data_IF_319055244467
#
_entry.id   IF_319055244467
#
_cell.length_a   1.000
_cell.length_b   1.000
_cell.length_c   1.000
_cell.angle_alpha   90.00
_cell.angle_beta   90.00
_cell.angle_gamma   90.00
#
_symmetry.space_group_name_H-M   'P 1'
#
loop_
_entity.id
_entity.type
_entity.pdbx_description
1 polymer ?
#
# COMPACT_ATOMS: atom_id res chain seq x y z
N UNK A 1 14.24 15.45 -33.12
CA UNK A 1 13.03 14.42 -33.17
C UNK A 1 12.51 14.25 -31.56
N UNK A 2 10.56 14.04 -32.46
CA UNK A 2 9.91 13.70 -31.31
C UNK A 2 9.87 12.86 -30.92
N UNK A 3 9.51 12.89 -29.54
CA UNK A 3 8.89 11.91 -28.69
C UNK A 3 9.41 12.10 -27.23
N UNK A 4 9.59 13.44 -26.40
CA UNK A 4 8.86 13.42 -25.32
C UNK A 4 7.25 12.66 -24.93
N UNK A 5 7.58 11.38 -24.77
CA UNK A 5 5.88 10.81 -25.11
C UNK A 5 6.46 10.09 -23.40
N UNK A 6 5.78 11.19 -22.68
CA UNK A 6 5.14 10.82 -21.11
C UNK A 6 4.71 9.70 -21.35
N UNK A 7 4.88 8.45 -21.15
CA UNK A 7 4.19 7.09 -21.45
C UNK A 7 3.43 7.27 -20.42
N UNK A 8 1.92 7.49 -20.27
CA UNK A 8 0.69 7.66 -19.65
C UNK A 8 1.00 5.92 -18.96
N UNK A 9 1.81 5.26 -18.82
CA UNK A 9 1.55 3.80 -18.85
C UNK A 9 3.04 3.03 -17.69
N UNK A 10 2.60 2.27 -16.91
CA UNK A 10 3.93 1.69 -16.12
C UNK A 10 4.02 0.18 -17.01
N UNK A 11 5.30 -0.59 -16.90
CA UNK A 11 5.64 -1.47 -17.75
C UNK A 11 5.77 -2.58 -16.07
N UNK A 12 4.53 -3.41 -16.15
CA UNK A 12 3.98 -4.62 -15.99
C UNK A 12 4.28 -5.84 -16.13
N UNK A 13 5.07 -7.32 -15.13
CA UNK A 13 5.37 -8.01 -15.73
C UNK A 13 4.34 -8.91 -15.09
N UNK A 14 3.78 -10.12 -15.78
CA UNK A 14 2.93 -11.00 -15.27
C UNK A 14 3.12 -12.15 -16.72
N UNK A 15 3.57 -12.95 -16.15
CA UNK A 15 4.18 -13.85 -17.56
C UNK A 15 4.92 -13.09 -18.58
N UNK A 16 4.62 -11.87 -19.28
CA UNK A 16 4.84 -11.26 -19.55
C UNK A 16 4.73 -9.63 -19.30
N UNK A 17 5.68 -9.09 -20.17
CA UNK A 17 5.36 -7.15 -20.58
C UNK A 17 4.58 -7.02 -20.90
N UNK A 18 3.72 -6.00 -20.44
CA UNK A 18 2.32 -5.05 -20.90
C UNK A 18 2.91 -3.86 -19.93
N UNK A 19 1.90 -2.61 -20.59
CA UNK A 19 2.04 -1.27 -20.33
C UNK A 19 0.85 -1.21 -19.54
N UNK A 20 0.74 -0.88 -18.10
CA UNK A 20 -0.35 -1.00 -17.38
C UNK A 20 -0.74 0.55 -17.34
N UNK A 21 -1.64 1.23 -17.74
CA UNK A 21 -2.73 2.65 -17.76
C UNK A 21 -3.35 2.65 -16.42
N UNK A 22 -3.96 1.73 -15.90
CA UNK A 22 -4.16 2.08 -14.70
C UNK A 22 -3.42 2.21 -13.43
N UNK A 23 -2.70 1.42 -13.49
CA UNK A 23 -1.52 1.09 -12.65
C UNK A 23 -0.91 2.76 -12.64
N UNK A 24 -0.94 3.14 -13.81
CA UNK A 24 -0.03 4.46 -14.07
C UNK A 24 -1.29 5.59 -13.13
N UNK A 25 -2.74 5.97 -13.59
CA UNK A 25 -3.23 6.63 -12.81
C UNK A 25 -3.31 6.32 -11.33
N UNK A 26 -3.46 5.10 -10.91
CA UNK A 26 -2.79 5.03 -9.43
C UNK A 26 -1.83 5.19 -8.95
N UNK A 27 -0.51 5.47 -9.51
CA UNK A 27 0.98 5.80 -9.20
C UNK A 27 0.82 7.44 -9.17
N UNK A 28 -0.43 7.88 -10.26
CA UNK A 28 0.00 9.44 -10.24
C UNK A 28 -0.79 9.92 -9.10
N UNK A 29 -1.73 9.16 -8.87
CA UNK A 29 -2.68 9.61 -7.10
C UNK A 29 -1.41 9.92 -6.15
N UNK A 30 -0.69 9.20 -6.13
CA UNK A 30 0.03 9.21 -4.67
C UNK A 30 1.08 10.60 -4.49
N UNK A 31 0.63 10.65 -3.54
CA UNK A 31 1.69 12.21 -2.77
C UNK A 31 2.32 11.53 -1.35
N UNK A 32 3.77 12.31 -1.82
CA UNK A 32 4.47 12.57 -0.76
C UNK A 32 4.07 12.86 0.84
N UNK A 33 3.11 13.24 0.76
CA UNK A 33 1.78 14.09 1.66
C UNK A 33 1.56 12.92 2.27
N UNK A 34 0.46 12.09 1.44
CA UNK A 34 -0.10 10.76 2.01
C UNK A 34 1.12 9.81 2.63
N UNK A 35 2.19 9.90 2.48
CA UNK A 35 3.30 8.63 2.81
C UNK A 35 2.97 9.53 4.35
N UNK A 36 2.70 8.91 5.51
CA UNK A 36 2.35 9.36 7.00
C UNK A 36 3.26 8.68 7.67
N UNK A 37 4.47 9.04 7.63
CA UNK A 37 5.80 8.74 8.19
C UNK A 37 6.78 9.72 8.74
N UNK A 38 7.46 9.82 9.80
CA UNK A 38 8.16 10.06 10.41
C UNK A 38 9.36 11.18 9.23
N UNK A 39 9.38 12.09 9.04
CA UNK A 39 10.22 13.03 8.24
C UNK A 39 11.50 12.95 7.96
N UNK A 40 12.48 12.10 9.02
CA UNK A 40 13.65 11.70 9.00
C UNK A 40 13.80 10.01 8.01
N UNK A 41 12.64 9.42 8.26
CA UNK A 41 12.45 8.01 7.56
C UNK A 41 12.26 8.31 6.42
N UNK A 42 11.45 9.59 6.05
CA UNK A 42 10.91 9.80 4.31
C UNK A 42 12.16 10.01 4.22
N UNK A 43 12.39 10.72 4.82
CA UNK A 43 14.08 11.58 4.45
C UNK A 43 15.27 10.84 3.80
N UNK A 44 15.71 10.02 4.83
CA UNK A 44 16.35 8.31 3.99
C UNK A 44 16.21 8.01 3.26
N UNK A 45 15.20 7.27 3.19
CA UNK A 45 14.46 6.67 2.02
C UNK A 45 14.55 7.49 0.50
N UNK A 46 14.18 8.69 0.35
CA UNK A 46 14.36 9.56 -0.60
C UNK A 46 16.00 9.78 -1.24
N UNK A 47 16.56 9.90 -0.11
CA UNK A 47 17.93 10.00 0.30
C UNK A 47 18.71 9.05 -0.97
N UNK A 48 18.40 8.25 -0.45
CA UNK A 48 19.27 6.26 -0.80
C UNK A 48 18.38 6.21 -2.36
N UNK A 49 17.42 6.57 -2.43
CA UNK A 49 16.61 6.17 -3.86
C UNK A 49 17.08 7.56 -5.04
N UNK A 50 16.32 8.70 -5.00
CA UNK A 50 16.83 9.60 -5.71
C UNK A 50 18.74 10.31 -5.79
N UNK A 51 19.55 9.87 -4.55
CA UNK A 51 21.04 10.60 -4.33
C UNK A 51 21.59 9.23 -5.08
N UNK A 52 20.83 7.60 -4.76
CA UNK A 52 21.58 6.60 -6.05
C UNK A 52 21.64 7.16 -7.63
N UNK A 53 20.84 7.62 -8.20
CA UNK A 53 20.33 8.14 -9.60
C UNK A 53 21.31 9.20 -9.58
N UNK A 54 21.41 10.38 -8.63
CA UNK A 54 22.50 11.69 -8.90
C UNK A 54 23.67 11.25 -8.50
N UNK A 55 24.31 9.78 -7.91
CA UNK A 55 25.32 9.62 -7.23
C UNK A 55 26.12 8.88 -8.75
N UNK A 56 25.45 8.92 -10.57
CA UNK A 56 25.94 8.18 -11.18
C UNK A 56 27.84 8.22 -11.42
N UNK A 57 27.91 9.65 -11.73
CA UNK A 57 29.43 10.11 -11.97
C UNK A 57 30.42 9.81 -10.99
N UNK A 58 30.06 9.60 -9.92
CA UNK A 58 30.96 8.82 -8.38
C UNK A 58 31.37 7.75 -9.01
N UNK A 59 30.15 6.82 -9.09
CA UNK A 59 30.21 5.26 -9.39
C UNK A 59 30.80 4.75 -10.48
N UNK A 60 30.83 5.72 -11.70
CA UNK A 60 31.66 5.99 -12.75
C UNK A 60 33.63 6.35 -12.67
N UNK A 61 33.19 7.58 -11.82
CA UNK A 61 34.90 7.86 -11.32
C UNK A 61 35.41 6.79 -10.80
N UNK A 62 35.01 5.77 -9.63
CA UNK A 62 35.41 5.29 -9.23
C UNK A 62 35.57 3.53 -9.44
N UNK A 63 35.06 3.67 -10.67
CA UNK A 63 34.72 2.27 -11.43
C UNK A 63 33.95 1.30 -10.53
N UNK A 64 32.88 1.78 -9.95
CA UNK A 64 32.49 0.33 -9.00
C UNK A 64 31.42 0.24 -9.78
N UNK A 65 30.35 -0.91 -9.51
CA UNK A 65 29.36 -0.75 -9.74
C UNK A 65 27.94 0.13 -9.58
N UNK A 66 27.57 0.33 -10.64
CA UNK A 66 26.24 1.58 -10.16
C UNK A 66 24.77 0.87 -10.31
N UNK A 67 24.89 -0.03 -9.00
CA UNK A 67 23.42 -0.48 -9.19
C UNK A 67 23.64 -0.70 -7.04
N UNK A 68 21.77 -1.19 -7.00
CA UNK A 68 21.16 -0.93 -5.54
C UNK A 68 20.15 -1.65 -5.49
N UNK A 69 20.25 -2.07 -4.17
CA UNK A 69 19.04 -2.87 -3.66
C UNK A 69 18.47 -2.44 -2.12
N UNK A 70 17.08 -2.11 -2.79
CA UNK A 70 16.72 -1.69 -1.26
C UNK A 70 15.51 -2.72 -0.98
N UNK A 71 15.30 -3.32 0.54
CA UNK A 71 13.87 -4.33 0.64
C UNK A 71 13.15 -3.02 1.67
N UNK A 72 12.19 -3.17 1.63
CA UNK A 72 10.97 -2.60 2.73
C UNK A 72 10.38 -3.57 3.19
N UNK A 73 10.62 -3.73 4.46
CA UNK A 73 9.94 -4.62 5.41
C UNK A 73 9.04 -4.27 6.55
N UNK A 74 8.25 -5.21 6.82
CA UNK A 74 7.39 -5.37 7.96
C UNK A 74 5.79 -5.74 7.84
N UNK A 75 5.21 -5.54 9.04
CA UNK A 75 3.55 -5.75 9.03
C UNK A 75 3.10 -5.29 7.86
N UNK A 76 1.18 -5.82 7.50
CA UNK A 76 1.07 -5.88 6.15
C UNK A 76 -0.02 -4.41 7.10
N UNK A 77 -0.16 -3.26 6.23
CA UNK A 77 -0.64 -2.72 6.42
C UNK A 77 -0.09 -0.64 6.46
N UNK A 78 1.40 -0.96 7.33
CA UNK A 78 1.89 0.42 7.54
C UNK A 78 2.70 0.67 6.26
N UNK A 79 2.33 1.34 5.22
CA UNK A 79 2.14 2.08 4.03
C UNK A 79 3.88 1.66 3.36
N UNK A 80 3.95 0.29 2.67
CA UNK A 80 5.06 -0.12 1.81
C UNK A 80 4.17 0.34 0.26
N UNK A 81 3.19 -0.10 0.20
CA UNK A 81 2.55 -0.12 -1.13
C UNK A 81 2.30 1.48 -1.64
N UNK A 82 1.72 2.59 -0.47
CA UNK A 82 1.99 3.62 -0.92
C UNK A 82 3.57 4.25 -1.09
N UNK A 83 4.27 4.08 -0.68
CA UNK A 83 5.84 4.06 -0.69
C UNK A 83 6.23 3.84 -2.08
N UNK A 84 5.60 2.64 -2.53
CA UNK A 84 6.25 2.37 -3.50
C UNK A 84 5.70 3.54 -4.49
N UNK A 85 3.99 3.67 -4.81
CA UNK A 85 3.87 4.02 -5.48
C UNK A 85 4.18 5.72 -5.80
N UNK A 86 4.36 6.22 -4.78
CA UNK A 86 5.09 7.54 -4.61
C UNK A 86 6.42 7.99 -5.20
N UNK A 87 7.64 6.48 -4.48
CA UNK A 87 8.78 6.36 -5.52
C UNK A 87 8.27 6.33 -7.47
N UNK A 88 7.81 5.83 -7.65
CA UNK A 88 7.64 5.21 -8.99
C UNK A 88 7.08 6.39 -9.35
N UNK A 89 6.40 6.83 -8.98
CA UNK A 89 5.70 8.31 -9.59
C UNK A 89 7.40 9.44 -10.15
N UNK A 90 7.79 9.70 -8.76
CA UNK A 90 8.75 10.26 -8.59
C UNK A 90 9.81 10.06 -9.23
N UNK A 91 10.36 8.78 -9.81
CA UNK A 91 11.32 8.33 -10.26
C UNK A 91 10.81 8.35 -12.36
N UNK A 92 9.34 8.19 -12.83
CA UNK A 92 9.06 8.43 -13.50
C UNK A 92 9.11 9.57 -14.21
N UNK A 93 9.02 10.75 -13.37
CA UNK A 93 8.96 12.66 -13.23
C UNK A 93 10.61 12.74 -13.63
N UNK A 94 11.56 11.62 -13.24
CA UNK A 94 12.98 12.25 -13.50
C UNK A 94 13.62 11.33 -14.56
N UNK A 95 12.50 10.66 -15.29
CA UNK A 95 12.94 9.87 -16.36
C UNK A 95 13.90 8.49 -16.23
N UNK A 96 13.27 8.38 -15.02
CA UNK A 96 13.65 7.31 -14.74
C UNK A 96 12.75 5.65 -15.04
N UNK A 97 12.48 5.16 -15.47
CA UNK A 97 11.43 4.09 -15.81
C UNK A 97 11.04 3.11 -15.11
N UNK A 98 9.72 3.15 -14.66
CA UNK A 98 9.37 2.49 -13.24
C UNK A 98 9.00 1.34 -14.21
N UNK A 99 9.44 -0.27 -13.52
CA UNK A 99 8.99 -1.38 -13.56
C UNK A 99 8.26 -2.18 -12.43
N UNK A 100 7.30 -2.90 -12.69
CA UNK A 100 6.76 -3.20 -11.87
C UNK A 100 6.59 -5.02 -11.99
N UNK A 101 6.78 -5.66 -11.13
CA UNK A 101 6.87 -7.21 -11.16
C UNK A 101 5.75 -7.65 -10.56
N UNK A 102 4.90 -8.38 -11.07
CA UNK A 102 3.69 -9.13 -9.86
C UNK A 102 4.08 -10.73 -10.05
N UNK A 103 4.68 -11.63 -10.79
CA UNK A 103 5.10 -12.73 -10.78
C UNK A 103 6.12 -13.15 -11.66
N UNK A 104 6.70 -13.82 -11.25
CA UNK A 104 7.80 -14.86 -12.35
C UNK A 104 7.08 -16.30 -12.94
N UNK A 105 5.92 -16.05 -12.82
CA UNK A 105 5.34 -17.39 -13.34
C UNK A 105 5.37 -17.54 -15.43
N UNK A 106 5.84 -18.31 -15.60
CA UNK A 106 5.76 -18.19 -17.16
C UNK A 106 5.82 -19.32 -17.80
N UNK A 107 5.34 -19.85 -19.38
CA UNK A 107 5.09 -21.41 -19.67
C UNK A 107 6.55 -22.08 -19.72
N UNK A 108 7.43 -21.00 -20.11
CA UNK A 108 9.38 -21.38 -20.15
C UNK A 108 9.71 -21.75 -18.86
N UNK A 109 8.88 -21.61 -17.76
CA UNK A 109 9.62 -21.94 -16.44
C UNK A 109 10.18 -20.29 -16.07
N UNK A 110 10.23 -19.85 -14.35
CA UNK A 110 10.64 -19.15 -13.84
C UNK A 110 11.97 -18.32 -13.75
N UNK A 111 12.62 -18.96 -14.25
CA UNK A 111 13.80 -18.76 -14.41
C UNK A 111 14.35 -17.89 -16.06
N UNK A 112 13.32 -18.07 -17.03
CA UNK A 112 13.12 -17.43 -17.76
C UNK A 112 12.65 -16.16 -17.86
N UNK A 113 11.73 -16.20 -16.85
CA UNK A 113 10.64 -15.16 -16.87
C UNK A 113 11.71 -14.50 -16.34
N UNK A 114 12.70 -14.40 -14.94
CA UNK A 114 13.49 -13.79 -14.26
C UNK A 114 14.94 -13.34 -15.36
N UNK A 115 15.21 -13.83 -16.04
CA UNK A 115 15.87 -13.64 -17.39
C UNK A 115 15.34 -12.20 -18.24
N UNK A 116 14.30 -12.56 -19.02
CA UNK A 116 13.49 -11.42 -19.40
C UNK A 116 13.01 -9.98 -18.46
N UNK A 117 13.06 -10.74 -17.27
CA UNK A 117 12.64 -9.58 -16.63
C UNK A 117 13.62 -8.66 -16.16
N UNK A 118 14.67 -8.99 -15.92
CA UNK A 118 16.16 -8.55 -15.48
C UNK A 118 16.52 -7.79 -17.20
N UNK A 119 16.81 -8.39 -17.99
CA UNK A 119 17.15 -7.90 -19.31
C UNK A 119 16.37 -7.03 -20.12
N UNK A 120 14.80 -6.67 -19.80
CA UNK A 120 13.84 -5.37 -20.15
C UNK A 120 14.52 -4.38 -19.18
N UNK A 121 14.84 -4.80 -17.56
CA UNK A 121 15.31 -3.56 -16.71
C UNK A 121 16.61 -3.37 -16.99
N UNK A 122 17.56 -3.92 -17.66
CA UNK A 122 18.61 -3.39 -18.64
C UNK A 122 18.94 -2.74 -19.69
N UNK A 123 17.67 -2.56 -20.41
CA UNK A 123 17.01 -2.13 -21.64
C UNK A 123 17.02 -0.61 -21.45
N UNK A 124 16.12 -0.59 -20.17
CA UNK A 124 15.55 0.34 -20.15
C UNK A 124 16.41 1.48 -18.53
N UNK A 125 17.30 1.12 -18.42
CA UNK A 125 18.54 1.47 -17.39
C UNK A 125 18.75 2.97 -17.63
N UNK A 126 18.58 3.44 -16.94
CA UNK A 126 18.90 3.77 -15.67
C UNK A 126 16.97 3.69 -15.21
N UNK A 127 16.77 3.05 -14.34
CA UNK A 127 15.36 2.71 -13.89
C UNK A 127 15.22 1.91 -12.51
N UNK A 128 14.02 2.13 -12.19
CA UNK A 128 13.60 1.32 -11.11
C UNK A 128 12.55 -0.02 -11.40
N UNK A 129 13.10 -1.11 -10.96
CA UNK A 129 12.28 -2.37 -10.68
C UNK A 129 11.93 -2.49 -9.57
N UNK A 130 10.52 -2.57 -9.23
CA UNK A 130 10.03 -3.18 -7.79
C UNK A 130 9.30 -4.60 -7.87
N UNK A 131 9.43 -5.19 -6.95
CA UNK A 131 9.36 -6.54 -6.73
C UNK A 131 8.71 -6.71 -5.50
N UNK A 132 7.03 -6.70 -5.66
CA UNK A 132 6.18 -6.43 -4.36
C UNK A 132 6.05 -8.56 -3.73
N UNK A 133 6.01 -8.52 -2.63
CA UNK A 133 6.28 -9.98 -1.73
C UNK A 133 7.34 -10.05 -2.47
N UNK A 134 8.36 -10.48 -2.01
CA UNK A 134 9.25 -11.20 -2.66
C UNK A 134 9.55 -12.64 -1.63
N UNK A 135 8.67 -12.94 -1.04
CA UNK A 135 8.43 -13.67 0.15
C UNK A 135 7.42 -14.69 -0.82
N UNK A 136 6.77 -14.58 -1.60
CA UNK A 136 5.77 -15.23 -2.68
C UNK A 136 6.86 -15.29 -3.76
N UNK A 137 7.38 -14.11 -3.99
CA UNK A 137 7.90 -14.27 -5.63
C UNK A 137 9.49 -15.30 -5.87
N UNK A 138 10.00 -15.45 -4.75
CA UNK A 138 11.42 -16.42 -4.19
C UNK A 138 11.03 -17.69 -3.65
N UNK A 139 11.23 -18.42 -4.33
CA UNK A 139 11.10 -20.19 -3.94
C UNK A 139 12.66 -20.59 -3.64
N UNK A 140 12.33 -21.61 -3.09
CA UNK A 140 13.71 -22.80 -2.66
C UNK A 140 14.36 -22.95 -3.86
N UNK A 141 13.22 -23.29 -5.01
CA UNK A 141 13.78 -23.60 -6.38
C UNK A 141 13.66 -22.11 -7.40
N UNK A 142 13.44 -21.08 -7.16
CA UNK A 142 13.99 -20.35 -8.26
C UNK A 142 15.47 -19.35 -7.85
N UNK A 143 15.23 -19.53 -5.97
CA UNK A 143 16.22 -18.56 -5.46
C UNK A 143 17.80 -18.32 -6.16
N UNK A 144 18.32 -19.61 -6.66
CA UNK A 144 19.71 -19.61 -7.07
C UNK A 144 19.89 -18.61 -8.27
N UNK A 145 18.50 -18.46 -8.92
CA UNK A 145 18.65 -18.16 -10.39
C UNK A 145 18.42 -16.35 -10.43
N UNK A 146 17.45 -16.20 -9.08
CA UNK A 146 17.16 -15.13 -8.94
C UNK A 146 18.08 -14.19 -8.45
N UNK A 147 19.11 -14.84 -7.50
CA UNK A 147 20.33 -14.16 -6.86
C UNK A 147 21.08 -13.80 -7.86
N UNK A 148 21.49 -14.73 -9.30
CA UNK A 148 22.59 -14.71 -10.00
C UNK A 148 21.92 -13.07 -10.74
N UNK A 149 20.82 -13.21 -11.29
CA UNK A 149 19.83 -11.96 -11.75
C UNK A 149 20.28 -11.00 -11.27
N UNK A 150 20.34 -10.95 -10.03
CA UNK A 150 20.39 -9.80 -9.11
C UNK A 150 22.04 -9.05 -8.74
N UNK A 151 23.04 -10.24 -8.77
CA UNK A 151 24.12 -10.14 -8.63
C UNK A 151 25.28 -9.49 -10.01
N UNK A 152 24.21 -9.63 -10.84
CA UNK A 152 24.40 -9.26 -11.85
C UNK A 152 25.58 -9.43 -13.14
N UNK A 153 26.37 -10.56 -13.08
CA UNK A 153 27.58 -11.14 -14.02
C UNK A 153 26.96 -10.31 -15.33
N UNK A 154 25.75 -10.12 -15.92
CA UNK A 154 25.64 -9.40 -16.89
C UNK A 154 25.60 -8.27 -17.16
N UNK A 155 25.42 -7.19 -16.44
CA UNK A 155 25.94 -5.82 -15.67
C UNK A 155 24.67 -5.35 -15.97
N UNK A 156 24.50 -4.30 -14.82
CA UNK A 156 23.18 -3.99 -13.58
C UNK A 156 23.52 -2.63 -13.58
N UNK A 157 24.15 -2.08 -14.30
CA UNK A 157 24.50 -0.88 -14.15
C UNK A 157 23.58 0.00 -14.40
N UNK A 158 22.89 0.91 -13.48
CA UNK A 158 21.84 1.83 -13.41
C UNK A 158 20.42 1.21 -13.29
N UNK A 159 20.59 -0.07 -12.34
CA UNK A 159 19.44 -0.44 -11.82
C UNK A 159 18.88 -0.30 -10.53
N UNK A 160 17.83 0.41 -9.93
CA UNK A 160 17.87 0.51 -8.56
C UNK A 160 16.28 -0.75 -8.23
N UNK A 161 16.91 -1.81 -7.86
CA UNK A 161 16.04 -2.85 -7.10
C UNK A 161 15.06 -2.49 -5.69
N UNK A 162 13.58 -2.36 -5.77
CA UNK A 162 12.57 -2.49 -4.91
C UNK A 162 12.16 -3.58 -4.19
N UNK A 163 12.46 -4.31 -3.08
CA UNK A 163 11.96 -5.56 -3.00
C UNK A 163 10.91 -5.07 -1.93
N UNK A 164 9.86 -5.92 -1.46
CA UNK A 164 8.58 -6.04 -0.34
C UNK A 164 8.84 -6.92 -0.01
N UNK A 165 8.20 -6.99 1.73
CA UNK A 165 8.46 -8.86 2.11
C UNK A 165 7.39 -8.42 3.11
N UNK A 166 6.52 -9.32 3.93
CA UNK A 166 6.01 -8.97 5.40
C UNK A 166 6.45 -9.74 5.98
N UNK A 167 7.45 -10.90 5.64
CA UNK A 167 7.81 -12.11 6.39
C UNK A 167 9.66 -12.15 6.19
N UNK A 168 9.99 -10.85 6.17
CA UNK A 168 11.69 -10.57 6.16
C UNK A 168 12.28 -11.66 6.92
N UNK A 169 12.19 -12.62 7.85
CA UNK A 169 12.75 -14.09 8.54
C UNK A 169 12.48 -14.98 7.44
N UNK A 170 11.47 -14.95 6.85
CA UNK A 170 11.27 -15.87 5.81
C UNK A 170 12.44 -15.75 4.49
N UNK A 171 12.96 -14.73 4.45
CA UNK A 171 13.96 -14.11 3.08
C UNK A 171 15.11 -14.99 3.73
N UNK A 172 15.46 -15.63 2.46
CA UNK A 172 16.85 -16.27 2.19
C UNK A 172 17.73 -15.11 2.89
N UNK A 173 19.01 -15.82 3.58
CA UNK A 173 19.55 -15.33 4.09
C UNK A 173 20.55 -14.44 3.23
N UNK A 174 21.14 -15.32 2.07
CA UNK A 174 21.67 -14.32 0.58
C UNK A 174 21.27 -12.78 0.30
N UNK A 175 19.67 -12.99 0.36
CA UNK A 175 19.12 -11.98 0.14
C UNK A 175 19.02 -10.66 1.53
N UNK A 176 18.65 -10.99 2.42
CA UNK A 176 18.32 -10.38 3.76
C UNK A 176 19.76 -9.92 4.56
N UNK A 177 20.92 -10.43 4.35
CA UNK A 177 22.40 -9.99 4.73
C UNK A 177 23.62 -9.82 4.13
N UNK A 178 23.49 -10.40 3.03
CA UNK A 178 24.75 -10.46 1.49
C UNK A 178 24.53 -8.80 1.26
N UNK A 179 25.89 -8.10 1.54
CA UNK A 179 26.17 -7.36 1.27
C UNK A 179 26.33 -6.82 -0.59
N UNK A 180 25.68 -5.88 -1.49
CA UNK A 180 25.33 -5.69 -2.43
C UNK A 180 24.33 -6.73 -3.32
N UNK A 181 23.51 -6.48 -2.76
CA UNK A 181 21.93 -7.28 -2.94
C UNK A 181 21.38 -6.30 -2.62
N UNK A 182 20.54 -6.42 -1.23
CA UNK A 182 19.74 -5.41 -1.04
C UNK A 182 20.36 -5.00 -0.03
N UNK A 183 21.42 -4.27 0.47
CA UNK A 183 22.35 -3.32 0.51
C UNK A 183 21.54 -2.40 1.43
N UNK A 184 19.97 -1.88 1.30
CA UNK A 184 19.36 -0.96 2.51
C UNK A 184 18.27 -1.28 2.42
N UNK A 185 17.61 -1.37 4.11
CA UNK A 185 16.65 -2.16 4.45
C UNK A 185 16.09 -0.78 5.72
N UNK A 186 14.37 -0.99 5.11
CA UNK A 186 13.59 -0.01 5.61
C UNK A 186 12.75 -0.82 6.25
N UNK A 187 12.87 -0.22 7.60
CA UNK A 187 11.44 -1.28 8.46
C UNK A 187 10.15 -0.15 8.91
N UNK A 188 9.06 -0.58 8.25
CA UNK A 188 7.49 -0.36 8.09
C UNK A 188 6.99 -1.24 9.52
N UNK A 189 6.61 -0.62 10.34
CA UNK A 189 6.77 -1.25 11.31
C UNK A 189 5.66 -1.12 12.25
N UNK A 190 4.76 -1.35 12.93
CA UNK A 190 3.50 -0.20 13.29
C UNK A 190 3.50 0.98 13.98
N UNK A 191 2.93 2.01 13.49
CA UNK A 191 3.26 3.31 14.52
C UNK A 191 3.09 3.87 15.50
N UNK A 192 3.95 4.59 16.01
CA UNK A 192 4.85 4.31 17.20
C UNK A 192 3.83 6.13 17.72
N UNK A 193 3.53 5.89 19.02
CA UNK A 193 3.02 7.40 19.21
C UNK A 193 2.63 8.75 18.59
N UNK A 194 4.23 8.80 18.07
CA UNK A 194 4.33 10.21 17.28
C UNK A 194 3.75 9.92 16.24
N UNK A 195 3.94 8.94 15.37
CA UNK A 195 3.20 8.66 13.69
C UNK A 195 1.37 8.51 14.17
N UNK A 196 0.79 8.22 14.89
CA UNK A 196 -0.13 8.01 15.18
C UNK A 196 -0.60 9.22 15.73
N UNK A 197 -0.04 10.21 16.33
CA UNK A 197 -0.43 11.50 16.26
C UNK A 197 -0.57 12.53 14.88
N UNK A 198 0.49 12.13 14.08
CA UNK A 198 0.70 12.48 12.58
C UNK A 198 -0.27 12.09 11.89
N UNK A 199 -1.00 10.84 11.46
CA UNK A 199 -1.81 10.38 11.25
C UNK A 199 -3.39 10.55 11.59
N UNK A 200 -3.79 11.36 13.17
CA UNK A 200 -4.61 11.78 13.40
C UNK A 200 -4.80 12.94 13.12
N UNK A 201 -3.76 13.64 12.88
CA UNK A 201 -3.90 15.26 12.35
C UNK A 201 -3.92 15.30 11.10
N UNK A 202 -3.00 14.03 9.81
CA UNK A 202 -3.56 13.74 9.13
C UNK A 202 -4.86 13.80 8.22
N UNK A 203 -6.01 13.20 9.31
CA UNK A 203 -7.41 13.03 9.07
C UNK A 203 -8.02 14.52 9.96
N UNK A 204 -7.56 15.17 11.29
CA UNK A 204 -7.84 16.07 11.41
C UNK A 204 -8.20 17.19 10.06
N UNK A 205 -6.75 17.50 9.37
CA UNK A 205 -6.99 18.51 8.36
C UNK A 205 -8.25 18.15 7.48
N UNK A 206 -8.08 16.90 6.83
CA UNK A 206 -8.37 16.24 5.93
C UNK A 206 -10.24 16.31 5.94
N UNK A 207 -10.60 16.33 6.80
CA UNK A 207 -12.08 16.64 7.99
C UNK A 207 -12.52 18.52 8.14
N UNK A 208 -11.20 19.01 8.18
CA UNK A 208 -11.45 20.53 8.93
C UNK A 208 -12.48 21.04 8.02
N UNK A 209 -12.52 21.15 6.73
CA UNK A 209 -13.67 21.63 6.03
C UNK A 209 -15.28 21.91 6.55
N UNK A 210 -14.93 19.67 6.72
CA UNK A 210 -16.69 19.61 7.10
C UNK A 210 -17.50 20.75 8.17
N UNK A 211 -18.74 21.06 8.09
CA UNK A 211 -18.98 21.49 9.47
C UNK A 211 -19.56 20.68 10.25
N UNK A 212 -20.06 19.29 9.77
CA UNK A 212 -20.65 18.53 10.54
C UNK A 212 -19.58 17.64 11.55
N UNK A 213 -18.71 17.99 11.48
CA UNK A 213 -17.38 17.00 12.07
C UNK A 213 -16.65 18.15 12.70
N UNK A 214 -16.50 17.64 14.47
CA UNK A 214 -15.74 18.54 15.18
C UNK A 214 -14.26 17.70 15.62
N UNK A 215 -13.94 17.75 15.25
CA UNK A 215 -12.49 16.99 15.77
C UNK A 215 -11.33 18.52 16.66
N UNK A 216 -11.56 18.23 17.60
CA UNK A 216 -10.34 18.85 18.20
C UNK A 216 -9.06 18.69 18.73
N UNK A 217 -7.83 19.28 18.82
CA UNK A 217 -6.63 19.05 18.75
C UNK A 217 -6.79 17.99 20.39
N UNK A 218 -7.27 17.79 21.15
CA UNK A 218 -7.52 17.03 22.32
C UNK A 218 -7.84 15.38 21.41
N UNK A 219 -8.61 15.52 20.75
CA UNK A 219 -8.92 14.43 20.38
C UNK A 219 -7.85 13.49 19.35
N UNK A 220 -6.97 14.44 18.89
CA UNK A 220 -5.73 14.13 18.66
C UNK A 220 -4.66 13.24 19.00
N UNK A 221 -4.49 13.81 20.70
CA UNK A 221 -4.31 13.00 21.49
C UNK A 221 -4.39 11.70 21.73
N UNK A 222 -5.82 11.96 22.46
CA UNK A 222 -6.71 10.56 22.39
C UNK A 222 -6.91 9.67 21.87
N UNK A 223 -7.20 9.77 20.43
CA UNK A 223 -6.69 8.50 19.65
C UNK A 223 -5.30 8.21 19.48
N UNK A 224 -4.41 8.66 19.25
CA UNK A 224 -3.16 8.19 19.13
C UNK A 224 -2.49 7.31 20.48
N UNK A 225 -2.89 7.76 21.87
CA UNK A 225 -3.19 7.11 23.15
C UNK A 225 -3.66 5.87 22.84
N UNK A 226 -5.27 6.21 22.28
CA UNK A 226 -5.63 4.94 22.42
C UNK A 226 -5.84 3.47 21.59
N UNK A 227 -4.96 4.41 20.63
CA UNK A 227 -4.59 2.86 19.32
C UNK A 227 -3.17 2.43 19.04
N UNK A 228 -2.57 2.39 20.28
CA UNK A 228 -1.29 1.86 20.61
C UNK A 228 -1.42 0.16 19.64
N UNK A 229 -0.41 -0.13 18.86
CA UNK A 229 -0.43 -1.39 18.27
C UNK A 229 -1.64 -1.71 17.14
N UNK A 230 -1.78 -0.49 16.81
CA UNK A 230 -2.68 -0.06 15.50
C UNK A 230 -1.93 0.09 14.51
N UNK A 231 -1.89 -0.86 13.35
CA UNK A 231 -1.01 -0.64 11.89
C UNK A 231 -2.33 0.58 11.33
N UNK A 232 -1.18 1.14 10.48
CA UNK A 232 -2.17 2.21 9.81
C UNK A 232 -3.62 2.08 8.81
N UNK A 233 -3.42 0.63 8.61
CA UNK A 233 -4.63 0.17 8.00
C UNK A 233 -5.94 0.04 8.92
N UNK A 234 -5.68 -0.40 10.46
CA UNK A 234 -6.40 -0.68 11.42
C UNK A 234 -6.86 0.74 11.97
N UNK A 235 -6.05 2.19 11.44
CA UNK A 235 -6.10 3.39 11.83
C UNK A 235 -7.07 4.23 10.94
N UNK A 236 -7.03 4.17 9.31
CA UNK A 236 -7.47 4.83 8.17
C UNK A 236 -8.95 3.34 8.78
N UNK A 237 -9.47 2.22 9.43
CA UNK A 237 -10.59 1.81 9.51
C UNK A 237 -11.58 2.47 10.53
N UNK A 238 -10.94 3.19 11.77
CA UNK A 238 -11.24 3.72 12.52
C UNK A 238 -12.04 4.81 12.21
N UNK A 239 -11.39 5.27 11.40
CA UNK A 239 -11.91 6.45 10.73
C UNK A 239 -12.86 6.41 9.61
N UNK A 240 -12.86 5.62 8.97
CA UNK A 240 -13.61 5.47 7.82
C UNK A 240 -14.96 4.86 8.24
N UNK A 241 -14.68 4.12 9.65
CA UNK A 241 -16.35 3.28 9.96
C UNK A 241 -16.97 4.10 10.91
N UNK A 242 -16.05 5.50 11.24
CA UNK A 242 -16.69 6.25 11.86
C UNK A 242 -17.70 7.19 11.32
N UNK A 243 -17.00 7.86 10.27
CA UNK A 243 -17.47 8.24 9.15
C UNK A 243 -18.94 8.22 8.29
N UNK A 244 -18.48 6.51 8.26
CA UNK A 244 -20.14 5.92 7.48
C UNK A 244 -20.88 5.61 8.59
N UNK A 245 -20.67 5.18 9.87
CA UNK A 245 -21.95 5.51 11.09
C UNK A 245 -22.19 6.94 11.08
N UNK A 246 -21.84 7.87 11.40
CA UNK A 246 -22.14 8.93 10.92
C UNK A 246 -23.04 9.27 9.94
N UNK A 247 -22.55 9.18 8.93
CA UNK A 247 -23.35 9.06 7.65
C UNK A 247 -25.03 7.93 7.74
N UNK A 248 -25.35 7.48 7.89
CA UNK A 248 -26.11 6.88 8.64
C UNK A 248 -27.01 6.94 9.29
N UNK A 249 -27.00 7.82 10.35
CA UNK A 249 -27.96 8.20 11.37
C UNK A 249 -28.53 9.89 10.61
N UNK A 250 -29.66 10.21 11.36
CA UNK A 250 -30.57 11.20 11.21
C UNK A 250 -31.28 11.72 12.67
N UNK A 251 -31.36 13.04 12.57
CA UNK A 251 -31.53 13.46 13.51
C UNK A 251 -31.32 14.01 14.92
N UNK A 252 -31.83 14.09 16.14
CA UNK A 252 -31.36 14.49 17.51
C UNK A 252 -30.25 13.32 17.97
N UNK A 253 -30.51 12.18 17.76
CA UNK A 253 -29.78 10.59 17.84
C UNK A 253 -28.68 10.42 17.62
N UNK A 254 -28.08 11.21 16.61
CA UNK A 254 -26.88 11.21 15.83
C UNK A 254 -25.72 11.42 17.05
N UNK A 255 -24.65 10.11 16.71
CA UNK A 255 -23.66 10.44 17.38
C UNK A 255 -22.74 11.60 17.71
N UNK A 256 -22.18 12.06 18.20
CA UNK A 256 -20.72 13.04 18.25
C UNK A 256 -19.71 12.56 17.19
N UNK A 257 -18.50 12.94 16.80
CA UNK A 257 -17.98 12.12 15.88
C UNK A 257 -16.91 12.03 16.82
N UNK A 258 -16.49 12.40 17.97
CA UNK A 258 -15.82 12.04 19.33
C UNK A 258 -16.11 10.48 19.40
N UNK A 259 -17.57 10.96 20.06
CA UNK A 259 -18.29 8.95 20.19
C UNK A 259 -17.94 7.91 19.15
N UNK A 260 -18.27 8.44 17.93
CA UNK A 260 -18.18 7.62 16.60
C UNK A 260 -17.07 7.08 16.79
N UNK A 261 -16.11 7.61 16.75
CA UNK A 261 -14.56 7.19 16.86
C UNK A 261 -13.88 6.57 17.73
N UNK A 262 -14.42 7.07 19.34
CA UNK A 262 -14.28 6.03 20.37
C UNK A 262 -14.52 4.40 20.40
N UNK A 263 -15.38 4.81 19.97
CA UNK A 263 -16.60 3.58 20.00
C UNK A 263 -15.78 2.14 18.88
N UNK A 264 -15.22 2.58 17.62
CA UNK A 264 -14.91 2.48 16.58
C UNK A 264 -13.64 1.80 16.95
N UNK A 265 -12.75 2.85 17.83
CA UNK A 265 -11.53 2.32 18.54
C UNK A 265 -11.34 0.70 19.48
N UNK A 266 -12.69 0.76 20.21
CA UNK A 266 -12.81 0.03 21.21
C UNK A 266 -13.13 -1.27 20.42
N UNK A 267 -14.42 -1.47 19.49
CA UNK A 267 -14.42 -2.10 18.55
C UNK A 267 -13.26 -2.95 17.67
N UNK A 268 -12.34 -2.05 17.51
CA UNK A 268 -11.64 -2.87 16.76
C UNK A 268 -9.95 -3.50 17.42
N UNK A 269 -10.39 -2.62 18.82
CA UNK A 269 -9.13 -3.36 20.19
C UNK A 269 -9.55 -4.59 20.40
N UNK A 270 -10.80 -4.91 20.46
CA UNK A 270 -11.08 -6.23 20.75
C UNK A 270 -11.08 -6.98 19.58
N UNK A 271 -11.01 -7.05 18.33
CA UNK A 271 -10.50 -7.53 17.28
C UNK A 271 -9.22 -8.17 17.20
N UNK A 272 -8.45 -7.21 17.42
CA UNK A 272 -7.09 -7.28 17.72
C UNK A 272 -6.85 -7.40 18.99
N UNK A 273 -7.01 -7.90 19.78
CA UNK A 273 -6.61 -8.76 21.33
C UNK A 273 -7.50 -10.35 20.90
N UNK A 274 -8.35 -10.78 20.80
CA UNK A 274 -9.41 -11.44 19.91
C UNK A 274 -7.96 -12.62 18.81
N UNK A 275 -7.82 -11.76 17.95
CA UNK A 275 -6.80 -12.21 16.88
C UNK A 275 -5.39 -12.78 17.09
N UNK A 276 -4.86 -11.85 18.43
CA UNK A 276 -3.55 -11.96 19.05
C UNK A 276 -3.63 -13.26 19.89
N UNK A 277 -4.92 -13.45 20.55
CA UNK A 277 -5.02 -14.60 21.42
C UNK A 277 -5.17 -15.81 21.17
N UNK A 278 -6.07 -15.84 19.64
CA UNK A 278 -6.32 -17.34 18.83
C UNK A 278 -4.64 -17.65 18.17
N UNK A 279 -3.86 -16.64 17.90
CA UNK A 279 -2.86 -17.07 17.02
C UNK A 279 -1.72 -17.24 18.07
N UNK A 280 -1.79 -17.23 19.80
CA UNK A 280 -0.70 -17.90 20.38
C UNK A 280 -0.83 -19.36 20.32
N UNK A 281 -1.94 -19.74 20.03
CA UNK A 281 -2.38 -21.49 20.22
C UNK A 281 -2.03 -22.43 18.93
N UNK A 282 -1.90 -22.23 18.22
CA UNK A 282 -1.31 -22.91 16.79
C UNK A 282 -0.06 -22.92 16.13
N UNK A 283 0.56 -24.25 16.54
CA UNK A 283 1.70 -24.64 15.90
C UNK A 283 1.52 -25.97 15.13
N UNK A 284 0.56 -25.20 13.88
CA UNK A 284 0.85 -26.28 12.43
C UNK A 284 0.23 -25.12 11.39
N UNK A 285 0.98 -25.17 10.22
CA UNK A 285 0.64 -24.86 8.86
C UNK A 285 -0.97 -25.58 8.53
N UNK A 286 -1.12 -24.70 7.52
CA UNK A 286 -2.06 -24.07 6.81
C UNK A 286 -3.41 -23.55 7.11
N UNK A 287 -3.66 -22.45 7.30
CA UNK A 287 -4.95 -21.92 6.89
C UNK A 287 -5.00 -20.25 7.16
N UNK A 288 -4.12 -19.61 5.91
CA UNK A 288 -4.05 -18.32 5.45
C UNK A 288 -4.62 -17.59 4.24
N UNK A 289 -5.81 -17.55 4.24
CA UNK A 289 -6.83 -16.74 3.31
C UNK A 289 -8.06 -16.40 4.18
N UNK A 290 -8.70 -16.14 5.26
CA UNK A 290 -9.52 -16.11 6.02
C UNK A 290 -9.04 -15.18 7.10
N UNK A 291 -8.27 -13.59 6.93
CA UNK A 291 -8.70 -12.99 8.02
C UNK A 291 -10.50 -12.52 8.35
N UNK A 292 -11.12 -12.31 9.41
CA UNK A 292 -12.16 -11.73 9.33
C UNK A 292 -12.46 -10.48 8.95
N UNK A 293 -13.35 -10.07 7.83
CA UNK A 293 -13.30 -8.84 7.59
C UNK A 293 -14.32 -7.75 8.26
N UNK A 294 -13.19 -6.67 8.58
CA UNK A 294 -14.18 -5.35 9.41
C UNK A 294 -15.20 -5.45 9.63
N UNK A 295 -15.49 -4.37 10.61
CA UNK A 295 -16.71 -3.74 11.26
C UNK A 295 -17.46 -3.16 9.76
N UNK A 296 -16.34 -2.56 8.82
CA UNK A 296 -17.65 -1.75 7.82
C UNK A 296 -18.23 -3.15 6.79
N UNK A 297 -17.53 -4.08 6.61
CA UNK A 297 -18.26 -5.77 5.91
C UNK A 297 -19.22 -5.73 6.28
N UNK A 298 -19.50 -6.09 7.79
CA UNK A 298 -20.45 -6.50 7.93
C UNK A 298 -21.25 -5.29 8.32
N UNK A 299 -21.39 -3.47 8.34
CA UNK A 299 -21.94 -2.67 8.18
C UNK A 299 -22.64 -2.80 7.47
N UNK A 300 -21.63 -2.67 5.78
CA UNK A 300 -21.91 -2.80 4.69
C UNK A 300 -23.30 -3.67 4.41
N UNK A 301 -22.75 -4.99 4.64
CA UNK A 301 -23.57 -5.95 4.34
C UNK A 301 -25.42 -6.12 5.51
N UNK A 302 -25.15 -5.42 6.60
CA UNK A 302 -26.61 -5.10 7.16
C UNK A 302 -27.04 -4.11 6.17
N UNK A 303 -26.46 -3.03 6.26
CA UNK A 303 -27.18 -1.81 4.96
C UNK A 303 -27.40 -2.68 3.77
N UNK A 304 -27.02 -3.48 3.02
CA UNK A 304 -27.14 -4.16 2.03
C UNK A 304 -28.29 -4.75 2.14
N UNK A 305 -29.28 -4.55 2.84
CA UNK A 305 -30.43 -5.44 3.36
C UNK A 305 -31.90 -4.26 2.81
N UNK A 306 -31.08 -3.56 2.36
CA UNK A 306 -32.07 -2.76 1.66
C UNK A 306 -32.13 -2.47 0.03
N UNK A 307 -31.67 -3.50 -0.20
CA UNK A 307 -31.82 -3.87 -1.99
C UNK A 307 -32.46 -5.24 -1.93
N UNK A 308 -33.27 -5.47 -2.70
CA UNK A 308 -34.11 -6.81 -2.86
C UNK A 308 -33.03 -7.57 -3.44
N UNK A 309 -33.35 -8.80 -3.49
CA UNK A 309 -31.92 -9.96 -3.95
C UNK A 309 -32.68 -10.26 -5.89
N UNK A 310 -31.13 -9.80 -6.16
CA UNK A 310 -31.60 -9.87 -7.81
C UNK A 310 -31.20 -11.78 -7.98
N UNK A 311 -32.05 -12.58 -8.17
CA UNK A 311 -31.38 -14.01 -8.49
C UNK A 311 -30.19 -14.39 -8.65
N UNK A 312 -29.64 -15.38 -7.76
CA UNK A 312 -28.83 -16.21 -8.00
C UNK A 312 -27.64 -16.13 -8.18
N UNK A 313 -26.54 -15.58 -8.21
CA UNK A 313 -25.26 -15.67 -7.75
C UNK A 313 -24.34 -15.57 -6.34
N UNK A 314 -23.81 -16.63 -6.04
CA UNK A 314 -22.75 -16.17 -4.79
C UNK A 314 -21.68 -14.96 -4.82
N UNK A 315 -22.37 -14.06 -4.22
CA UNK A 315 -21.46 -13.13 -3.81
C UNK A 315 -20.05 -13.58 -3.51
N UNK A 316 -19.18 -13.05 -4.29
CA UNK A 316 -17.60 -13.60 -4.18
C UNK A 316 -17.12 -12.50 -3.50
N UNK A 317 -16.11 -12.82 -2.14
CA UNK A 317 -15.45 -11.36 -1.14
C UNK A 317 -14.24 -10.41 -1.84
N UNK A 318 -14.07 -10.91 -3.18
CA UNK A 318 -13.23 -9.81 -4.16
C UNK A 318 -13.96 -8.49 -4.35
N UNK A 319 -15.03 -8.60 -4.61
CA UNK A 319 -15.66 -7.09 -5.20
C UNK A 319 -15.70 -5.77 -4.66
N UNK A 320 -15.96 -6.37 -2.98
CA UNK A 320 -15.84 -5.41 -1.87
C UNK A 320 -14.34 -5.06 -1.83
N UNK A 321 -13.54 -5.39 -1.68
CA UNK A 321 -12.06 -5.47 -1.97
C UNK A 321 -11.34 -4.19 -2.48
N UNK A 322 -11.91 -4.24 -3.35
CA UNK A 322 -11.45 -3.12 -4.75
C UNK A 322 -12.54 -1.77 -4.41
N UNK A 323 -13.86 -2.21 -3.89
CA UNK A 323 -14.29 -0.99 -3.62
C UNK A 323 -13.56 -0.30 -1.97
N UNK A 324 -13.25 -1.10 -1.22
CA UNK A 324 -12.29 -0.71 -0.03
C UNK A 324 -10.60 0.15 -0.69
N UNK A 325 -10.16 -0.39 -1.49
CA UNK A 325 -8.74 0.32 -1.66
C UNK A 325 -9.13 1.77 -2.30
N UNK A 326 -10.26 1.63 -3.27
CA UNK A 326 -10.89 2.46 -3.89
C UNK A 326 -11.65 3.70 -3.52
N UNK A 327 -12.06 3.84 -1.95
CA UNK A 327 -12.12 4.91 -1.25
C UNK A 327 -10.94 5.58 -0.71
N UNK A 328 -10.26 5.86 -1.54
CA UNK A 328 -9.17 6.63 -1.66
C UNK A 328 -9.25 7.88 -2.36
N UNK A 329 -9.53 7.93 -3.29
CA UNK A 329 -10.01 9.03 -4.37
C UNK A 329 -11.05 10.13 -4.12
N UNK A 330 -10.44 11.49 -4.06
CA UNK A 330 -11.49 12.28 -4.10
C UNK A 330 -12.62 12.24 -4.82
N UNK A 331 -12.55 11.82 -5.99
CA UNK A 331 -13.90 11.38 -7.20
C UNK A 331 -14.95 10.22 -6.37
N UNK A 332 -14.14 9.41 -5.78
CA UNK A 332 -15.73 8.54 -5.31
C UNK A 332 -16.05 8.84 -3.93
N UNK A 333 -15.63 9.87 -3.28
CA UNK A 333 -15.85 11.19 -2.46
C UNK A 333 -17.28 11.65 -2.95
N UNK A 334 -16.53 12.16 -3.81
CA UNK A 334 -17.43 13.20 -4.80
C UNK A 334 -18.98 12.57 -5.09
N UNK A 335 -18.70 11.46 -5.66
CA UNK A 335 -19.74 10.12 -6.38
C UNK A 335 -20.35 9.99 -5.00
N UNK A 336 -20.05 9.63 -3.49
CA UNK A 336 -20.37 8.91 -2.82
C UNK A 336 -21.46 10.59 -2.05
N UNK A 337 -21.23 11.47 -2.30
CA UNK A 337 -21.50 12.87 -1.99
C UNK A 337 -22.65 13.07 -2.82
N UNK A 338 -22.30 12.80 -3.81
CA UNK A 338 -23.52 13.17 -5.00
C UNK A 338 -24.81 11.97 -5.01
N UNK A 339 -24.60 10.85 -4.62
CA UNK A 339 -25.63 9.95 -4.40
C UNK A 339 -26.13 10.12 -3.07
N UNK A 340 -25.37 10.30 -2.07
CA UNK A 340 -26.39 10.85 -0.81
C UNK A 340 -27.19 11.89 -0.95
N UNK A 341 -26.97 13.39 -1.80
CA UNK A 341 -27.94 14.12 -2.67
C UNK A 341 -29.07 13.75 -3.31
N UNK A 342 -28.63 12.51 -4.14
CA UNK A 342 -29.54 11.77 -4.60
C UNK A 342 -31.11 11.24 -4.11
N UNK A 343 -30.72 10.40 -2.90
CA UNK A 343 -30.92 9.77 -1.92
C UNK A 343 -32.03 11.40 -1.36
N UNK A 344 -31.21 12.11 -0.94
CA UNK A 344 -32.06 12.91 0.21
C UNK A 344 -32.77 13.68 -0.69
N UNK A 345 -32.93 14.01 -1.90
CA UNK A 345 -34.09 14.33 -3.19
C UNK A 345 -35.02 13.26 -3.70
N UNK A 346 -35.25 12.32 -3.37
CA UNK A 346 -36.01 11.15 -3.82
C UNK A 346 -36.72 10.98 -2.32
N UNK A 347 -36.19 10.78 -0.77
CA UNK A 347 -36.88 10.73 0.16
C UNK A 347 -37.88 12.48 0.46
N UNK A 348 -37.40 13.40 0.18
CA UNK A 348 -38.27 14.45 -0.22
C UNK A 348 -39.38 14.43 -1.17
N UNK A 349 -39.14 14.46 -2.56
CA UNK A 349 -40.29 13.88 -3.69
C UNK A 349 -41.42 12.83 -2.88
N UNK A 350 -41.53 12.47 -1.89
CA UNK A 350 -41.90 11.06 -1.46
C UNK A 350 -43.29 11.68 -0.30
N UNK A 351 -42.68 12.46 0.39
CA UNK A 351 -43.79 13.76 1.32
C UNK A 351 -44.41 14.39 0.24
#
# INVERSE_FOLDING_TARGET
>A
MWADTLNEEIWTYNMYWRKDPQLWVDVQSADWDDVILKDDFKTGLQKDIYGFFKSEPVYKKFAIPWKRGIIMYGPPGNGKTISIKVIMKTCDAQGFAPLYVKSFKHFMGEEYAMAEVFEKARQLAPCVMVLEDLDALITDQNRSFFLNQLDGLQGNDGLLVIGTTNHFEMLDPGLSTRPSRFDRKYLFDDPDLQERTLYAQYWQNKLKSNEEIDFPDALVDEVAEQTNKFSFAYLKEVFVSALVMLAGWEGDAKPTFERALKDQIKVLRKQLDNATLLGGNNSTADEATSRPVGPLFDTLRASAGLFPPTNGEREDNRDFRALFDGLSSPEMLAQFEARLAETRRMLASSQ
#
